data_IF_417496563411
#
_entry.id   IF_417496563411
#
_cell.length_a   1.000
_cell.length_b   1.000
_cell.length_c   1.000
_cell.angle_alpha   90.00
_cell.angle_beta   90.00
_cell.angle_gamma   90.00
#
_symmetry.space_group_name_H-M   'P 1'
#
loop_
_entity.id
_entity.type
_entity.pdbx_description
1 polymer ?
#
# COMPACT_ATOMS: atom_id res chain seq x y z
N UNK A 1 28.76 27.90 0.74
CA UNK A 1 27.36 27.58 1.84
C UNK A 1 26.12 27.03 0.54
N UNK A 2 25.17 27.84 -0.12
CA UNK A 2 24.21 27.49 -0.79
C UNK A 2 24.84 25.78 -1.85
N UNK A 3 25.81 25.79 -2.62
CA UNK A 3 26.62 24.91 -3.05
C UNK A 3 26.11 23.73 -2.32
N UNK A 4 26.76 23.72 -1.02
CA UNK A 4 26.75 22.11 -0.34
C UNK A 4 25.24 21.79 0.50
N UNK A 5 24.02 22.95 0.46
CA UNK A 5 23.25 23.00 1.14
C UNK A 5 22.35 21.87 -0.05
N UNK A 6 22.37 22.43 -1.58
CA UNK A 6 21.58 21.91 -2.29
C UNK A 6 22.16 20.59 -2.34
N UNK A 7 23.42 20.05 -2.51
CA UNK A 7 24.33 19.04 -2.62
C UNK A 7 23.81 17.95 -2.21
N UNK A 8 23.66 18.40 -0.53
CA UNK A 8 23.28 17.99 0.64
C UNK A 8 21.80 17.35 0.59
N UNK A 9 20.86 18.57 0.07
CA UNK A 9 19.33 17.91 -0.09
C UNK A 9 19.36 16.79 -1.12
N UNK A 10 20.26 17.35 -2.28
CA UNK A 10 19.91 16.00 -3.93
C UNK A 10 20.48 14.36 -3.02
N UNK A 11 21.35 14.78 -1.84
CA UNK A 11 21.74 12.96 -1.52
C UNK A 11 20.73 12.91 -0.41
N UNK A 12 19.95 13.80 0.26
CA UNK A 12 19.12 13.10 1.08
C UNK A 12 17.92 12.52 0.07
N UNK A 13 17.53 13.24 -0.34
CA UNK A 13 16.47 13.13 -1.80
C UNK A 13 16.34 11.53 -2.82
N UNK A 14 18.27 11.96 -3.08
CA UNK A 14 18.53 10.17 -4.10
C UNK A 14 18.51 9.43 -3.30
N UNK A 15 18.95 9.38 -2.12
CA UNK A 15 19.29 8.11 -0.69
C UNK A 15 17.62 7.52 -0.64
N UNK A 16 16.78 8.63 -0.41
CA UNK A 16 15.47 8.31 -0.14
C UNK A 16 14.39 7.38 -1.18
N UNK A 17 15.22 8.28 -2.73
CA UNK A 17 14.49 7.59 -3.65
C UNK A 17 15.05 5.84 -4.20
N UNK A 18 16.54 6.13 -3.66
CA UNK A 18 17.40 4.62 -4.18
C UNK A 18 16.43 3.44 -2.73
N UNK A 19 16.08 4.14 -1.70
CA UNK A 19 15.75 2.89 -1.03
C UNK A 19 14.27 2.85 -1.37
N UNK A 20 13.04 3.45 -1.61
CA UNK A 20 11.96 2.94 -2.36
C UNK A 20 12.62 2.28 -3.29
N UNK A 21 13.09 2.40 -3.98
CA UNK A 21 13.69 1.58 -5.17
C UNK A 21 14.06 0.28 -5.16
N UNK A 22 14.62 0.16 -4.20
CA UNK A 22 15.51 -1.18 -3.61
C UNK A 22 14.17 -2.22 -3.12
N UNK A 23 13.36 -1.08 -1.98
CA UNK A 23 11.95 -1.92 -1.69
C UNK A 23 10.88 -2.84 -2.33
N UNK A 24 11.21 -1.93 -3.83
CA UNK A 24 10.33 -2.53 -4.65
C UNK A 24 11.10 -3.62 -5.64
N UNK A 25 12.64 -3.59 -6.25
CA UNK A 25 13.33 -4.63 -6.35
C UNK A 25 13.57 -6.09 -5.19
N UNK A 26 13.68 -5.60 -3.71
CA UNK A 26 13.59 -6.55 -3.43
C UNK A 26 12.25 -7.56 -2.70
N UNK A 27 11.26 -6.82 -2.88
CA UNK A 27 9.60 -7.12 -2.87
C UNK A 27 9.15 -7.96 -3.77
N UNK A 28 9.18 -7.24 -5.17
CA UNK A 28 8.76 -7.53 -6.13
C UNK A 28 7.61 -6.72 -6.60
N UNK A 29 7.40 -5.78 -5.72
CA UNK A 29 5.71 -5.06 -5.61
C UNK A 29 6.24 -3.78 -6.11
N UNK A 30 5.23 -3.65 -6.86
CA UNK A 30 5.44 -1.55 -7.36
C UNK A 30 5.00 -1.17 -6.11
N UNK A 31 4.12 -1.15 -5.01
CA UNK A 31 3.60 -0.57 -3.81
C UNK A 31 4.29 -1.72 -2.81
N UNK A 32 5.42 -1.68 -2.19
CA UNK A 32 5.99 -2.30 -1.14
C UNK A 32 5.44 -2.33 0.21
N UNK A 33 4.54 -1.03 0.56
CA UNK A 33 3.98 -0.68 1.56
C UNK A 33 2.54 0.06 0.80
N UNK A 34 1.38 -0.41 1.64
CA UNK A 34 0.14 -0.17 2.00
C UNK A 34 0.03 0.76 3.09
N UNK A 35 -1.61 1.48 3.29
CA UNK A 35 -1.92 1.66 4.57
C UNK A 35 -3.10 1.23 4.68
N UNK A 36 -3.72 0.43 5.43
CA UNK A 36 -5.74 0.43 5.50
C UNK A 36 -6.45 0.97 5.57
N UNK A 37 -7.37 1.32 4.62
CA UNK A 37 -8.26 2.92 4.91
C UNK A 37 -9.35 2.62 5.33
N UNK A 38 -9.97 1.19 5.84
CA UNK A 38 -11.15 1.00 6.27
C UNK A 38 -11.21 -0.80 7.36
N UNK A 39 -12.18 -0.67 7.86
CA UNK A 39 -12.47 -1.86 8.32
C UNK A 39 -12.95 -2.97 8.28
N UNK A 40 -13.11 -3.17 6.83
CA UNK A 40 -13.60 -3.98 5.88
C UNK A 40 -12.47 -5.58 5.87
N UNK A 41 -10.95 -5.72 6.58
CA UNK A 41 -10.60 -6.77 7.18
C UNK A 41 -10.13 -6.86 8.67
N UNK A 42 -11.34 -6.23 9.33
CA UNK A 42 -11.48 -6.65 10.93
C UNK A 42 -12.19 -7.76 11.15
N UNK A 43 -11.18 -8.61 12.26
CA UNK A 43 -10.35 -8.08 12.71
C UNK A 43 -8.36 -8.67 12.86
N UNK A 44 -8.27 -8.84 11.25
CA UNK A 44 -7.03 -9.29 10.51
C UNK A 44 -6.18 -8.11 10.63
N UNK A 45 -7.11 -7.13 10.47
CA UNK A 45 -6.69 -5.66 9.99
C UNK A 45 -7.25 -4.59 10.68
N UNK A 46 -7.06 -3.61 11.29
CA UNK A 46 -7.43 -2.45 11.11
C UNK A 46 -6.89 -1.39 10.36
N UNK A 47 -8.17 -0.07 10.67
CA UNK A 47 -7.85 1.13 10.14
C UNK A 47 -6.35 1.66 10.24
N UNK A 48 -5.50 2.03 9.70
CA UNK A 48 -4.24 2.59 10.24
C UNK A 48 -2.88 1.79 10.39
N UNK A 49 -3.19 0.31 9.81
CA UNK A 49 -2.45 -0.55 10.12
C UNK A 49 -1.47 -0.38 8.59
N UNK A 50 -0.62 -0.27 8.96
CA UNK A 50 0.77 -0.18 7.23
C UNK A 50 1.12 -1.86 7.03
N UNK A 51 0.64 -2.16 5.82
CA UNK A 51 0.93 -3.32 5.15
C UNK A 51 2.31 -3.31 4.36
N UNK A 52 3.36 -4.66 4.57
CA UNK A 52 3.88 -4.78 3.87
C UNK A 52 3.78 -5.68 3.22
N UNK A 53 4.03 -5.01 1.47
CA UNK A 53 3.15 -6.06 0.35
C UNK A 53 4.75 -6.80 -0.17
N UNK A 54 4.80 -8.31 -0.88
CA UNK A 54 5.54 -8.87 -1.53
C UNK A 54 4.70 -9.79 -2.94
N UNK A 55 5.63 -9.34 -4.23
CA UNK A 55 4.87 -10.06 -5.43
C UNK A 55 5.54 -10.64 -6.43
N UNK A 56 6.04 -11.97 -5.74
CA UNK A 56 6.99 -12.34 -6.66
C UNK A 56 6.03 -13.39 -7.68
N UNK A 57 6.70 -13.67 -9.30
CA UNK A 57 6.07 -14.41 -9.87
C UNK A 57 5.73 -15.88 -9.75
N UNK A 58 6.72 -16.42 -9.08
CA UNK A 58 7.03 -18.36 -9.08
C UNK A 58 6.12 -18.37 -7.74
N UNK A 59 5.67 -17.44 -6.85
CA UNK A 59 4.78 -17.45 -5.70
C UNK A 59 3.18 -17.74 -6.14
N UNK A 60 2.80 -19.16 -5.80
CA UNK A 60 1.14 -19.11 -6.64
C UNK A 60 0.18 -18.40 -5.32
N UNK A 61 -0.96 -18.04 -5.55
CA UNK A 61 -1.91 -17.61 -4.73
C UNK A 61 -2.49 -18.37 -4.25
N UNK A 62 -2.65 -18.32 -2.78
CA UNK A 62 -3.65 -19.50 -2.37
C UNK A 62 -4.56 -19.01 -1.72
N UNK A 63 -5.87 -19.51 -1.04
CA UNK A 63 -7.02 -19.08 -0.17
C UNK A 63 -6.23 -19.23 1.14
N UNK A 64 -7.12 -18.42 1.79
CA UNK A 64 -6.30 -17.92 3.17
C UNK A 64 -5.55 -16.44 3.13
N UNK A 65 -4.94 -16.48 1.71
CA UNK A 65 -4.23 -15.26 1.48
C UNK A 65 -4.72 -13.99 1.61
N UNK A 66 -3.90 -12.85 2.04
CA UNK A 66 -4.45 -11.56 1.86
C UNK A 66 -3.94 -10.68 1.00
N UNK A 67 -4.36 -10.58 -0.37
CA UNK A 67 -3.68 -9.85 -1.62
C UNK A 67 -4.69 -8.23 -1.60
N UNK A 68 -3.75 -7.93 -1.67
CA UNK A 68 -4.02 -6.01 -2.76
C UNK A 68 -3.81 -6.23 -4.18
N UNK A 69 -5.76 -5.50 -4.68
CA UNK A 69 -5.50 -5.33 -5.74
C UNK A 69 -6.05 -4.33 -6.40
N UNK A 70 -5.82 -4.09 -7.63
CA UNK A 70 -6.42 -2.90 -8.16
C UNK A 70 -7.68 -3.43 -8.90
N UNK A 71 -8.59 -2.15 -8.97
CA UNK A 71 -9.78 -2.70 -9.93
C UNK A 71 -9.84 -1.28 -10.90
N UNK A 72 -10.20 -2.00 -12.23
CA UNK A 72 -10.20 -1.12 -13.29
C UNK A 72 -11.31 0.14 -13.08
N UNK A 73 -10.78 1.46 -12.63
CA UNK A 73 -11.80 2.48 -12.93
C UNK A 73 -11.98 2.89 -10.84
N UNK A 74 -11.19 2.25 -10.31
CA UNK A 74 -10.60 2.53 -9.28
C UNK A 74 -9.57 2.89 -8.83
N UNK A 75 -9.13 4.25 -8.36
CA UNK A 75 -7.82 4.65 -7.91
C UNK A 75 -7.29 3.92 -6.41
N UNK A 76 -8.05 3.49 -6.05
CA UNK A 76 -7.91 3.20 -4.25
C UNK A 76 -7.76 1.73 -4.29
N UNK A 77 -6.61 1.28 -4.15
CA UNK A 77 -6.36 -0.25 -3.84
C UNK A 77 -7.24 -0.84 -3.21
N UNK A 78 -7.25 -1.97 -2.93
CA UNK A 78 -8.43 -2.78 -1.98
C UNK A 78 -7.36 -4.22 -1.43
N UNK A 79 -7.62 -4.24 0.01
CA UNK A 79 -7.24 -4.97 0.49
C UNK A 79 -7.78 -6.48 1.15
N UNK A 80 -7.98 -7.65 0.51
CA UNK A 80 -9.19 -8.40 1.02
C UNK A 80 -8.57 -9.99 0.91
N UNK A 81 -8.56 -10.85 1.83
CA UNK A 81 -8.74 -12.05 1.55
C UNK A 81 -9.60 -13.01 0.51
N UNK A 82 -8.11 -13.79 0.28
CA UNK A 82 -8.33 -14.70 -1.21
C UNK A 82 -9.46 -16.05 -0.37
N UNK A 83 -10.92 -16.35 -0.91
CA UNK A 83 -11.61 -17.09 -0.10
C UNK A 83 -11.97 -18.41 -1.27
N UNK A 84 -11.60 -18.35 -2.80
CA UNK A 84 -11.19 -19.25 -3.55
C UNK A 84 -10.42 -19.27 -4.48
N UNK A 85 -10.00 -20.37 -4.85
CA UNK A 85 -8.49 -20.57 -6.20
C UNK A 85 -9.49 -21.48 -6.83
N UNK A 86 -9.10 -21.12 -8.11
CA UNK A 86 -9.62 -21.87 -9.15
C UNK A 86 -8.13 -22.05 -9.98
N UNK A 87 -7.17 -23.04 -10.28
CA UNK A 87 -6.23 -23.55 -11.20
C UNK A 87 -6.85 -24.18 -12.01
N UNK A 88 -6.09 -23.39 -13.74
CA UNK A 88 -6.32 -24.32 -14.49
C UNK A 88 -5.27 -24.71 -15.18
N UNK A 89 -5.05 -26.16 -15.49
CA UNK A 89 -3.88 -26.73 -15.85
C UNK A 89 -2.48 -25.80 -17.12
N UNK A 90 -3.26 -24.34 -17.17
CA UNK A 90 -2.50 -23.68 -18.05
C UNK A 90 -1.63 -22.42 -17.39
N UNK A 91 -1.65 -22.59 -16.33
CA UNK A 91 -1.00 -21.94 -15.02
C UNK A 91 -1.75 -20.38 -14.73
N UNK A 92 -3.02 -20.51 -15.40
CA UNK A 92 -3.98 -19.40 -15.03
C UNK A 92 -4.70 -19.54 -13.95
N UNK A 93 -4.11 -18.89 -13.16
CA UNK A 93 -4.87 -18.58 -11.51
C UNK A 93 -6.43 -17.76 -11.96
N UNK A 94 -6.98 -18.03 -11.24
CA UNK A 94 -8.60 -17.38 -11.20
C UNK A 94 -8.89 -16.94 -9.45
N UNK A 95 -8.95 -16.35 -9.11
CA UNK A 95 -9.52 -16.24 -7.64
C UNK A 95 -10.22 -14.65 -7.00
N UNK A 96 -11.19 -15.33 -6.34
CA UNK A 96 -12.11 -14.22 -5.36
C UNK A 96 -11.60 -14.28 -4.18
N UNK A 97 -12.26 -12.88 -3.62
CA UNK A 97 -11.32 -11.88 -2.20
C UNK A 97 -13.21 -12.00 -1.85
N UNK A 98 -12.51 -11.91 -0.36
CA UNK A 98 -13.57 -10.99 0.44
C UNK A 98 -13.22 -10.23 1.73
N UNK A 99 -13.56 -9.29 2.18
CA UNK A 99 -13.16 -8.75 2.71
C UNK A 99 -13.57 -9.32 4.61
N UNK A 100 -12.47 -9.69 5.43
CA UNK A 100 -12.55 -10.34 6.76
C UNK A 100 -14.15 -9.96 7.90
N UNK A 101 -14.36 -9.05 7.39
CA UNK A 101 -15.29 -8.23 8.21
C UNK A 101 -17.13 -8.00 7.60
N UNK A 102 -16.78 -8.09 5.97
CA UNK A 102 -17.84 -8.14 5.00
C UNK A 102 -18.96 -9.40 5.18
N UNK A 103 -19.94 -8.95 4.46
CA UNK A 103 -21.10 -10.41 4.52
C UNK A 103 -20.98 -11.10 3.27
N UNK A 104 -20.53 -10.37 2.15
CA UNK A 104 -20.86 -10.96 0.71
C UNK A 104 -19.38 -10.53 0.19
N UNK A 105 -19.08 -11.66 -0.61
CA UNK A 105 -17.87 -11.46 -1.75
C UNK A 105 -17.73 -10.20 -2.42
N UNK A 106 -16.44 -9.94 -3.20
CA UNK A 106 -15.97 -8.80 -3.37
C UNK A 106 -16.44 -8.73 -5.03
N UNK A 107 -17.33 -9.57 -5.66
CA UNK A 107 -17.53 -9.60 -6.91
C UNK A 107 -18.26 -8.23 -7.61
N UNK A 108 -19.16 -7.82 -6.13
CA UNK A 108 -19.85 -6.48 -6.77
C UNK A 108 -18.74 -5.20 -6.74
N UNK A 109 -17.48 -5.06 -5.87
CA UNK A 109 -16.57 -4.13 -6.60
C UNK A 109 -15.85 -4.87 -7.89
N UNK A 110 -15.87 -5.51 -8.49
CA UNK A 110 -15.33 -5.98 -9.77
C UNK A 110 -14.81 -5.27 -10.66
N UNK A 111 -14.71 -5.10 -12.07
CA UNK A 111 -14.96 -4.40 -13.25
C UNK A 111 -16.41 -4.91 -13.68
N UNK A 112 -17.59 -4.57 -14.39
CA UNK A 112 -18.55 -5.02 -15.08
C UNK A 112 -17.76 -6.09 -15.60
N UNK A 113 -18.92 -7.49 -15.65
CA UNK A 113 -18.38 -8.97 -16.67
C UNK A 113 -17.83 -9.58 -15.81
N UNK A 114 -16.55 -8.91 -14.60
CA UNK A 114 -15.52 -9.61 -14.07
C UNK A 114 -16.25 -10.01 -12.91
N UNK A 115 -16.31 -11.69 -12.72
CA UNK A 115 -16.49 -12.92 -11.81
C UNK A 115 -15.03 -13.21 -10.57
N UNK A 116 -13.78 -13.18 -11.17
CA UNK A 116 -12.61 -13.26 -10.85
C UNK A 116 -11.87 -12.55 -11.15
N UNK A 117 -10.65 -12.40 -9.99
CA UNK A 117 -9.35 -11.59 -10.15
C UNK A 117 -8.12 -12.61 -10.84
N UNK A 118 -7.38 -11.87 -11.46
CA UNK A 118 -6.59 -12.38 -11.84
C UNK A 118 -4.99 -11.96 -11.41
N UNK A 119 -3.96 -12.91 -11.84
CA UNK A 119 -2.46 -12.37 -11.00
C UNK A 119 -2.10 -11.29 -11.29
N UNK A 120 -2.72 -10.51 -12.57
CA UNK A 120 -2.51 -8.78 -13.44
C UNK A 120 -2.71 -8.12 -12.48
N UNK A 121 -4.06 -8.46 -11.51
CA UNK A 121 -4.63 -7.09 -10.89
C UNK A 121 -4.33 -7.28 -9.68
N UNK A 122 -3.29 -7.57 -9.28
CA UNK A 122 -2.45 -8.17 -7.85
C UNK A 122 -1.39 -6.96 -7.60
N UNK A 123 -1.24 -6.05 -6.95
CA UNK A 123 -0.34 -5.29 -7.04
C UNK A 123 0.80 -6.11 -5.70
N UNK A 124 -0.11 -6.62 -4.96
CA UNK A 124 1.16 -7.32 -4.33
C UNK A 124 0.12 -8.53 -2.96
N UNK A 125 0.91 -9.05 -2.35
CA UNK A 125 0.16 -9.93 -1.04
C UNK A 125 1.01 -9.20 0.37
N UNK A 126 0.48 -9.21 1.42
CA UNK A 126 0.80 -8.96 3.22
C UNK A 126 0.96 -9.58 3.26
N UNK A 127 2.95 -10.04 3.48
CA UNK A 127 3.21 -10.75 4.67
C UNK A 127 3.75 -10.29 5.78
N UNK A 128 3.45 -8.79 6.23
CA UNK A 128 3.80 -8.29 7.60
C UNK A 128 2.96 -6.91 7.78
N UNK A 129 2.78 -6.58 9.12
CA UNK A 129 1.82 -5.29 9.02
C UNK A 129 2.94 -4.46 10.32
N UNK A 130 2.53 -3.40 10.69
CA UNK A 130 2.69 -2.31 12.06
C UNK A 130 1.35 -1.87 12.37
N UNK A 131 0.54 -2.39 13.57
CA UNK A 131 -0.14 -1.81 13.57
C UNK A 131 -0.32 0.02 13.91
N UNK A 132 -1.49 0.52 13.60
CA UNK A 132 -1.39 2.54 13.49
C UNK A 132 -0.86 3.02 13.16
N UNK A 133 0.54 2.70 12.53
CA UNK A 133 1.70 3.73 12.14
C UNK A 133 0.99 4.50 11.16
N UNK A 134 -0.09 3.86 9.89
CA UNK A 134 -0.60 4.74 8.81
C UNK A 134 -1.66 5.85 9.33
N UNK A 135 -1.95 6.01 10.40
CA UNK A 135 -2.71 6.72 11.22
C UNK A 135 -2.37 8.10 10.47
N UNK A 136 -1.12 8.33 11.04
CA UNK A 136 -0.40 9.55 10.74
C UNK A 136 -0.71 9.81 9.44
N UNK A 137 -0.66 9.10 8.50
CA UNK A 137 -0.97 9.09 6.61
C UNK A 137 -1.95 9.67 6.60
N UNK A 138 -2.93 8.79 7.31
CA UNK A 138 -4.96 8.98 7.19
C UNK A 138 -5.16 10.28 8.08
N UNK A 139 -4.18 10.87 9.34
CA UNK A 139 -4.92 12.10 9.94
C UNK A 139 -4.47 13.34 8.59
N UNK A 140 -2.78 13.27 8.35
CA UNK A 140 -2.53 14.57 7.19
C UNK A 140 -3.34 14.23 6.13
N UNK A 141 -4.10 13.19 6.05
CA UNK A 141 -4.95 13.75 4.51
C UNK A 141 -6.14 14.10 4.62
N UNK A 142 -7.16 13.33 6.08
CA UNK A 142 -8.05 14.22 6.49
C UNK A 142 -8.11 15.39 6.91
N UNK A 143 -7.17 15.50 7.84
CA UNK A 143 -6.88 17.22 8.29
C UNK A 143 -5.63 17.83 7.43
N UNK A 144 -6.22 18.45 6.49
CA UNK A 144 -5.17 19.26 5.38
C UNK A 144 -4.37 20.58 5.85
N UNK A 145 -5.31 21.18 7.25
CA UNK A 145 -4.99 22.02 7.90
C UNK A 145 -3.73 21.71 8.72
N UNK A 146 -3.82 20.31 9.13
CA UNK A 146 -2.48 20.14 10.50
C UNK A 146 -1.63 20.00 9.30
N UNK A 147 -1.75 19.24 8.02
CA UNK A 147 -0.78 19.12 7.42
C UNK A 147 0.27 20.33 7.15
N UNK A 148 -0.53 21.38 6.77
CA UNK A 148 0.08 22.60 6.37
C UNK A 148 0.62 23.29 7.88
N UNK A 149 0.42 23.57 8.98
CA UNK A 149 0.73 23.66 10.24
C UNK A 149 1.87 22.79 10.14
N UNK A 150 2.05 21.68 10.26
CA UNK A 150 3.31 20.66 10.51
C UNK A 150 4.43 21.44 9.80
N UNK A 151 3.99 21.41 8.53
CA UNK A 151 5.05 21.87 7.51
C UNK A 151 5.49 23.34 7.52
N UNK A 152 4.65 23.95 8.13
CA UNK A 152 5.30 25.40 8.29
C UNK A 152 5.98 25.53 9.68
N UNK A 153 6.03 24.72 10.65
CA UNK A 153 6.47 24.41 11.94
C UNK A 153 7.82 23.85 11.58
N UNK A 154 7.66 23.13 10.36
CA UNK A 154 9.16 22.49 10.57
C UNK A 154 10.10 23.43 9.51
N UNK A 155 9.49 23.80 8.39
CA UNK A 155 9.88 25.30 7.84
C UNK A 155 10.71 26.08 8.40
N UNK A 156 9.54 26.89 9.42
CA UNK A 156 10.33 27.66 10.73
C UNK A 156 11.76 27.17 11.08
N UNK A 157 11.57 25.64 11.63
CA UNK A 157 12.69 25.51 12.42
C UNK A 157 13.86 25.17 11.78
N UNK A 158 13.65 25.18 10.28
CA UNK A 158 14.84 24.67 9.70
C UNK A 158 15.17 26.37 9.22
N UNK A 159 14.64 27.67 9.39
CA UNK A 159 14.79 28.41 8.93
C UNK A 159 15.90 29.00 10.15
N UNK A 160 15.23 29.12 11.27
CA UNK A 160 15.60 29.62 13.16
C UNK A 160 16.83 28.72 13.18
N UNK A 161 16.93 27.58 12.71
CA UNK A 161 18.15 26.96 12.92
C UNK A 161 18.98 27.27 11.79
N UNK A 162 19.27 27.82 11.29
CA UNK A 162 20.29 28.15 10.01
C UNK A 162 21.23 29.19 10.49
N UNK A 163 21.08 29.84 11.53
CA UNK A 163 21.67 31.06 12.24
C UNK A 163 22.36 31.07 13.68
N UNK A 164 22.15 29.27 13.74
CA UNK A 164 23.07 29.25 14.70
C UNK A 164 24.51 27.57 14.24
#
# INVERSE_FOLDING_TARGET
QLYYQVLNFAMIVSSALMIWKGLIVVTGSESPIVVVLSGSMEPAFHRGDLLFLTNFHDDPIRAGEIVVFKVEGRDIPIVHRVIKVHEKGNGNIKFLTKGDNNEVDDRGLYKEGQNWLEKKDVVGRARGFLPYVGMVTIIMNDYPKFKYALLAVMGAYVLLKRES
#
